data_IF_014358811559
#
_entry.id   IF_014358811559
#
_cell.length_a   1.000
_cell.length_b   1.000
_cell.length_c   1.000
_cell.angle_alpha   90.00
_cell.angle_beta   90.00
_cell.angle_gamma   90.00
#
_symmetry.space_group_name_H-M   'P 1'
#
loop_
_entity.id
_entity.type
_entity.pdbx_description
1 polymer ?
#
# COMPACT_ATOMS: atom_id res chain seq x y z
N UNK A 1 8.15 27.77 -6.55
CA UNK A 1 7.93 26.24 -6.99
C UNK A 1 8.58 25.71 -7.97
N UNK A 2 8.82 24.79 -8.02
CA UNK A 2 9.55 23.80 -9.57
C UNK A 2 9.23 22.55 -9.32
N UNK A 3 8.73 21.64 -9.76
CA UNK A 3 9.01 20.34 -9.73
C UNK A 3 8.06 19.89 -8.27
N UNK A 4 6.72 19.48 -8.48
CA UNK A 4 5.89 18.78 -7.23
C UNK A 4 5.55 17.24 -7.69
N UNK A 5 6.13 16.34 -6.57
CA UNK A 5 6.03 15.04 -7.02
C UNK A 5 4.65 14.64 -5.91
N UNK A 6 3.76 14.26 -5.76
CA UNK A 6 2.78 13.48 -5.00
C UNK A 6 2.57 12.16 -5.32
N UNK A 7 2.66 10.89 -4.48
CA UNK A 7 2.17 9.69 -4.26
C UNK A 7 0.87 9.30 -3.12
N UNK A 8 0.56 8.65 -2.99
CA UNK A 8 -0.39 8.37 -2.33
C UNK A 8 0.20 8.63 -0.99
N UNK A 9 1.48 7.99 -0.35
CA UNK A 9 2.15 7.98 0.81
C UNK A 9 3.53 9.28 0.71
N UNK A 10 3.70 9.77 0.04
CA UNK A 10 4.66 10.93 -0.33
C UNK A 10 4.21 12.61 -1.00
N UNK A 11 4.90 13.30 -0.74
CA UNK A 11 4.84 14.77 -1.33
C UNK A 11 6.23 14.98 -1.23
N UNK A 12 7.11 15.29 -2.40
CA UNK A 12 8.06 15.82 -2.59
C UNK A 12 8.07 17.07 -3.28
N UNK A 13 8.75 18.48 -3.00
CA UNK A 13 8.48 19.99 -4.01
C UNK A 13 10.12 20.81 -3.56
N UNK A 14 10.35 21.18 -4.95
CA UNK A 14 11.54 22.39 -4.31
C UNK A 14 10.74 23.47 -4.10
N UNK A 15 12.05 24.23 -3.27
CA UNK A 15 11.36 25.43 -2.90
C UNK A 15 12.95 26.70 -3.57
N UNK A 16 12.69 27.59 -3.75
CA UNK A 16 13.84 28.63 -4.23
C UNK A 16 14.37 29.58 -2.90
N UNK A 17 13.46 29.43 -2.12
CA UNK A 17 14.49 29.77 -0.71
C UNK A 17 13.79 29.06 0.71
N UNK A 18 14.82 28.90 1.46
CA UNK A 18 14.66 28.05 2.60
C UNK A 18 14.69 29.51 3.83
N UNK A 19 13.57 28.99 4.97
CA UNK A 19 13.72 29.74 6.39
C UNK A 19 12.31 30.68 5.75
N UNK A 20 11.45 29.72 4.83
CA UNK A 20 10.08 30.72 4.82
C UNK A 20 9.28 29.58 4.90
N UNK A 21 7.69 29.90 5.63
CA UNK A 21 6.57 28.87 5.86
C UNK A 21 6.35 28.66 4.65
N UNK A 22 6.24 27.14 4.36
CA UNK A 22 5.44 26.54 3.21
C UNK A 22 4.28 25.80 4.05
N UNK A 23 3.04 26.36 3.10
CA UNK A 23 1.90 25.83 3.12
C UNK A 23 1.54 24.24 2.81
N UNK A 24 1.43 23.38 2.84
CA UNK A 24 1.44 21.76 2.01
C UNK A 24 -0.26 21.86 2.53
N UNK A 25 -1.09 21.47 1.23
CA UNK A 25 -2.39 21.46 1.29
C UNK A 25 -3.01 20.11 1.09
N UNK A 26 -2.45 19.32 2.22
CA UNK A 26 -2.06 17.65 2.40
C UNK A 26 -2.85 17.27 3.57
N UNK A 27 -3.52 16.82 4.33
CA UNK A 27 -4.18 16.75 5.31
C UNK A 27 -3.24 15.87 6.67
N UNK A 28 -3.37 16.80 7.26
CA UNK A 28 -2.13 16.82 8.26
C UNK A 28 -2.82 15.25 9.49
N UNK A 29 -1.51 14.74 9.46
CA UNK A 29 -1.81 13.36 10.25
C UNK A 29 -0.23 13.66 11.45
N UNK A 30 -0.24 12.97 12.57
CA UNK A 30 0.44 12.97 13.28
C UNK A 30 1.94 11.97 12.83
N UNK A 31 1.66 11.16 11.79
CA UNK A 31 2.15 10.08 11.18
C UNK A 31 3.32 10.64 10.09
N UNK A 32 3.22 11.94 9.82
CA UNK A 32 3.62 12.32 8.56
C UNK A 32 5.72 12.69 9.23
N UNK A 33 6.49 12.16 8.53
CA UNK A 33 7.75 12.58 8.67
C UNK A 33 8.27 13.59 7.54
N UNK A 34 8.55 14.63 8.11
CA UNK A 34 9.70 15.69 6.64
C UNK A 34 11.28 15.40 6.80
N UNK A 35 11.44 15.52 5.73
CA UNK A 35 12.77 15.74 5.57
C UNK A 35 13.11 17.00 5.02
N UNK A 36 14.49 17.27 4.90
CA UNK A 36 14.61 19.27 4.55
C UNK A 36 13.76 20.00 5.07
N UNK A 37 13.22 19.83 6.09
CA UNK A 37 12.65 20.66 7.05
C UNK A 37 12.09 20.24 7.99
N UNK A 38 11.80 21.87 9.26
CA UNK A 38 11.32 21.73 9.89
C UNK A 38 9.81 21.75 10.21
N UNK A 39 9.20 20.94 11.16
CA UNK A 39 7.57 20.38 11.30
C UNK A 39 7.45 18.81 11.09
N UNK A 40 6.45 18.84 10.44
CA UNK A 40 4.92 19.10 10.43
C UNK A 40 4.54 20.00 11.60
N UNK A 41 4.10 21.18 11.20
CA UNK A 41 3.17 21.74 12.15
C UNK A 41 1.54 21.69 11.85
N UNK A 42 0.38 21.76 12.37
CA UNK A 42 -1.00 21.50 12.19
C UNK A 42 -1.33 23.03 11.83
N UNK A 43 -1.85 23.33 10.87
CA UNK A 43 -2.31 24.40 10.40
C UNK A 43 -3.56 24.09 10.28
N UNK A 44 -4.73 24.71 11.12
CA UNK A 44 -6.74 24.58 11.02
C UNK A 44 -6.86 25.22 9.55
N UNK A 45 -7.84 24.36 8.64
CA UNK A 45 -8.42 23.19 9.63
C UNK A 45 -8.00 21.72 9.87
N UNK A 46 -7.36 21.58 8.39
CA UNK A 46 -6.64 20.07 8.55
C UNK A 46 -5.19 20.36 7.48
N UNK A 47 -4.64 21.45 7.40
CA UNK A 47 -3.41 21.86 6.38
C UNK A 47 -1.87 21.49 7.70
N UNK A 48 -0.93 21.27 6.91
CA UNK A 48 0.15 21.43 7.48
C UNK A 48 1.36 22.30 7.10
N UNK A 49 1.92 23.12 8.31
CA UNK A 49 3.18 23.90 7.77
C UNK A 49 4.39 23.31 7.90
N UNK A 50 5.46 23.56 7.24
CA UNK A 50 6.56 23.10 7.17
C UNK A 50 7.48 24.11 6.88
N UNK A 51 8.74 24.19 7.69
CA UNK A 51 10.22 25.62 7.71
C UNK A 51 10.63 25.18 6.74
N UNK A 52 11.04 24.62 5.50
CA UNK A 52 12.49 24.01 4.39
C UNK A 52 13.34 24.86 5.11
N UNK A 53 14.21 23.43 5.69
CA UNK A 53 15.83 23.71 5.98
C UNK A 53 16.67 23.62 4.24
N UNK A 54 16.10 23.05 3.75
CA UNK A 54 16.90 22.47 2.26
C UNK A 54 15.67 23.07 1.36
N UNK A 55 16.33 23.34 -0.03
CA UNK A 55 15.96 23.11 -1.74
C UNK A 55 14.73 22.38 -1.62
N UNK A 56 15.62 20.94 -1.84
CA UNK A 56 14.29 19.88 -1.38
C UNK A 56 13.65 19.18 -0.53
N UNK A 57 12.39 19.05 -0.31
CA UNK A 57 11.82 18.48 0.92
C UNK A 57 11.17 17.87 0.20
N UNK A 58 11.12 16.78 1.41
CA UNK A 58 10.56 15.68 1.13
C UNK A 58 9.26 15.74 2.43
N UNK A 59 8.05 14.91 2.38
CA UNK A 59 7.10 14.74 3.25
C UNK A 59 6.68 13.04 2.78
N UNK A 60 6.90 12.57 3.77
CA UNK A 60 6.87 10.92 3.94
C UNK A 60 5.49 10.49 4.98
N UNK A 61 4.52 10.11 4.60
CA UNK A 61 3.44 9.38 5.53
C UNK A 61 4.38 7.59 5.69
N UNK A 62 4.70 7.82 6.94
CA UNK A 62 5.63 6.67 7.20
C UNK A 62 4.97 5.26 7.56
N UNK A 63 5.23 4.26 6.26
CA UNK A 63 4.87 3.23 6.07
C UNK A 63 5.79 2.78 7.46
N UNK A 64 4.77 2.64 8.39
CA UNK A 64 4.87 2.21 10.47
C UNK A 64 5.55 0.56 9.61
N UNK A 65 6.71 0.18 10.34
CA UNK A 65 6.95 -0.85 10.92
C UNK A 65 6.07 -1.96 10.58
N UNK A 66 4.89 -1.91 11.29
CA UNK A 66 3.68 -2.20 11.31
C UNK A 66 3.31 -3.17 9.89
N UNK A 67 3.23 -2.28 8.84
CA UNK A 67 2.65 -2.37 7.79
C UNK A 67 3.57 -3.82 6.90
N UNK A 68 5.28 -3.71 7.23
CA UNK A 68 5.73 -4.99 7.22
C UNK A 68 5.56 -6.34 8.02
N UNK A 69 5.22 -5.96 9.09
CA UNK A 69 5.25 -7.09 10.32
C UNK A 69 3.46 -7.67 9.69
N UNK A 70 2.96 -7.13 9.45
CA UNK A 70 1.11 -7.36 9.06
C UNK A 70 1.67 -8.06 7.55
N UNK A 71 2.33 -7.96 6.60
CA UNK A 71 2.65 -8.59 5.66
C UNK A 71 3.17 -10.05 5.85
N UNK A 72 4.38 -9.92 6.67
CA UNK A 72 4.83 -10.79 6.84
C UNK A 72 3.93 -12.15 7.87
N UNK A 73 3.08 -11.58 8.41
CA UNK A 73 2.13 -12.52 9.06
C UNK A 73 0.97 -12.74 8.26
N UNK A 74 0.77 -12.07 7.51
CA UNK A 74 -0.36 -12.69 5.67
C UNK A 74 0.57 -13.63 5.24
N UNK A 75 1.72 -13.34 4.86
CA UNK A 75 2.65 -14.63 4.18
C UNK A 75 3.10 -15.63 4.48
N UNK A 76 2.97 -15.70 6.37
CA UNK A 76 3.13 -16.87 7.30
C UNK A 76 1.81 -17.16 7.11
N UNK A 77 0.37 -16.73 7.50
CA UNK A 77 -0.65 -17.63 7.58
C UNK A 77 -1.20 -17.95 6.42
N UNK A 78 -0.52 -17.35 5.47
CA UNK A 78 -0.74 -17.96 3.81
C UNK A 78 -0.50 -19.46 3.65
N UNK A 79 1.09 -19.53 3.72
CA UNK A 79 1.81 -20.55 4.07
C UNK A 79 1.59 -21.81 5.29
N UNK A 80 0.97 -21.19 6.34
CA UNK A 80 0.54 -22.43 7.61
C UNK A 80 -0.89 -22.53 6.47
N UNK A 81 -1.61 -22.21 6.38
CA UNK A 81 -2.97 -22.60 5.34
C UNK A 81 -2.68 -23.62 4.44
N UNK A 82 -1.21 -23.70 3.39
CA UNK A 82 -1.02 -24.12 2.24
C UNK A 82 -0.87 -25.93 2.91
N UNK A 83 0.83 -25.28 4.17
CA UNK A 83 1.36 -26.44 4.78
C UNK A 83 0.18 -27.23 5.39
N UNK A 84 -0.99 -26.78 6.21
CA UNK A 84 -2.32 -27.52 6.47
C UNK A 84 -3.38 -27.85 6.05
N UNK A 85 -2.99 -27.18 4.74
CA UNK A 85 -4.41 -27.35 3.68
C UNK A 85 -3.98 -28.84 3.72
N UNK A 86 -5.77 -29.59 4.37
CA UNK A 86 -6.37 -30.97 3.82
C UNK A 86 -5.63 -31.47 2.63
N UNK A 87 -5.00 -32.53 2.45
CA UNK A 87 -4.41 -32.67 0.98
C UNK A 87 -5.84 -33.48 0.53
N UNK A 88 -6.15 -32.84 -0.64
CA UNK A 88 -7.72 -32.79 -1.30
C UNK A 88 -7.99 -34.59 -0.75
N UNK A 89 -9.44 -34.81 0.23
CA UNK A 89 -9.59 -36.45 0.28
C UNK A 89 -10.30 -36.53 -1.26
N UNK A 90 -9.93 -37.56 -1.85
CA UNK A 90 -9.65 -37.74 -3.15
C UNK A 90 -11.34 -37.63 -3.56
N UNK A 91 -12.14 -37.78 -2.83
CA UNK A 91 -13.63 -37.41 -3.19
C UNK A 91 -13.99 -36.04 -4.05
N UNK A 92 -13.54 -35.36 -4.04
CA UNK A 92 -13.94 -34.27 -4.90
C UNK A 92 -13.36 -34.55 -6.13
N UNK A 93 -12.58 -35.24 -6.81
CA UNK A 93 -12.07 -35.71 -7.58
C UNK A 93 -12.89 -37.12 -8.48
N UNK A 94 -13.40 -37.66 -7.59
CA UNK A 94 -14.43 -39.05 -8.18
C UNK A 94 -15.64 -38.52 -8.20
N UNK A 95 -15.72 -37.42 -7.72
CA UNK A 95 -17.50 -36.48 -7.80
C UNK A 95 -17.14 -35.81 -9.56
N UNK A 96 -16.19 -35.06 -9.25
CA UNK A 96 -16.01 -34.96 -11.21
C UNK A 96 -16.11 -36.13 -12.30
N UNK A 97 -15.49 -36.93 -11.91
CA UNK A 97 -15.41 -37.85 -13.00
C UNK A 97 -16.29 -38.90 -12.98
N UNK A 98 -17.59 -38.73 -12.40
CA UNK A 98 -19.06 -39.25 -12.53
C UNK A 98 -19.91 -38.77 -13.53
N UNK A 99 -19.76 -37.30 -13.24
CA UNK A 99 -20.59 -36.38 -13.91
C UNK A 99 -19.98 -36.18 -16.09
N UNK A 100 -19.45 -37.06 -15.73
CA UNK A 100 -18.65 -36.94 -17.47
C UNK A 100 -20.04 -37.58 -18.25
N UNK A 101 -21.01 -37.25 -18.86
CA UNK A 101 -21.88 -37.82 -19.49
C UNK A 101 -21.48 -38.83 -20.91
N UNK A 102 -22.00 -39.71 -20.48
CA UNK A 102 -21.39 -40.63 -22.03
C UNK A 102 -21.54 -39.75 -23.38
N UNK A 103 -20.41 -40.05 -23.81
CA UNK A 103 -20.37 -39.35 -25.31
C UNK A 103 -21.47 -40.14 -25.99
N UNK A 104 -22.45 -40.19 -26.26
CA UNK A 104 -23.56 -40.18 -27.55
C UNK A 104 -22.54 -40.73 -28.39
N UNK A 105 -22.95 -42.13 -28.84
CA UNK A 105 -22.61 -42.48 -30.44
C UNK A 105 -23.55 -42.01 -31.28
N UNK A 106 -23.57 -41.41 -31.96
CA UNK A 106 -24.40 -40.36 -33.08
C UNK A 106 -23.77 -41.86 -34.32
N UNK A 107 -25.37 -42.21 -34.44
CA UNK A 107 -25.82 -42.90 -35.57
C UNK A 107 -26.39 -42.34 -36.45
N UNK A 108 -25.78 -42.31 -37.67
CA UNK A 108 -26.51 -41.76 -38.92
C UNK A 108 -25.31 -40.94 -39.47
N UNK A 109 -24.54 -41.33 -40.85
CA UNK A 109 -25.36 -41.68 -41.76
C UNK A 109 -24.11 -42.78 -42.95
#
# INVERSE_FOLDING_TARGET
MSRVRTTTDSVSFDVSRTGVPVMVKTSYFPNWTVEGAHGPWRATPNFMVVVPTSHHVTLSYSTTSWEWLGRFATLLGLLGLVLLAPRPRRWLVERARRLRPAREPSSGE
#
